data_IF_298625657289
#
_entry.id   IF_298625657289
#
_cell.length_a   1.000
_cell.length_b   1.000
_cell.length_c   1.000
_cell.angle_alpha   90.00
_cell.angle_beta   90.00
_cell.angle_gamma   90.00
#
_symmetry.space_group_name_H-M   'P 1'
#
loop_
_entity.id
_entity.type
_entity.pdbx_description
1 polymer ?
#
# COMPACT_ATOMS: atom_id res chain seq x y z
N UNK A 1 0.00 6.21 22.31
CA UNK A 1 -1.61 6.05 22.44
C UNK A 1 -2.30 5.41 20.96
N UNK A 2 -3.42 4.41 21.66
CA UNK A 2 -3.93 3.49 20.35
C UNK A 2 -4.14 4.30 19.48
N UNK A 3 -4.81 3.23 18.08
CA UNK A 3 -4.86 3.82 16.68
C UNK A 3 -6.02 4.93 17.04
N UNK A 4 -5.05 6.45 16.82
CA UNK A 4 -5.84 8.10 16.75
C UNK A 4 -6.09 7.99 15.42
N UNK A 5 -7.05 8.26 15.00
CA UNK A 5 -7.78 8.45 13.44
C UNK A 5 -7.79 9.65 13.14
N UNK A 6 -6.50 9.41 12.01
CA UNK A 6 -5.27 10.82 11.88
C UNK A 6 -6.33 11.59 11.00
N UNK A 7 -6.10 12.64 10.94
CA UNK A 7 -6.86 13.77 10.07
C UNK A 7 -6.32 13.35 8.78
N UNK A 8 -7.52 13.35 7.96
CA UNK A 8 -7.06 13.58 6.48
C UNK A 8 -7.64 14.92 5.98
N UNK A 9 -6.29 15.17 6.14
CA UNK A 9 -6.00 16.97 5.91
C UNK A 9 -5.07 17.51 5.97
N UNK A 10 -4.56 18.61 5.54
CA UNK A 10 -2.55 18.98 5.38
C UNK A 10 -1.90 18.20 4.57
N UNK A 11 -0.50 19.01 4.76
CA UNK A 11 0.75 18.19 4.00
C UNK A 11 0.92 17.37 3.45
N UNK A 12 0.98 16.04 4.88
CA UNK A 12 0.80 14.90 4.94
C UNK A 12 -0.44 13.81 3.96
N UNK A 13 -1.80 14.66 4.20
CA UNK A 13 -2.70 14.31 3.37
C UNK A 13 -2.55 14.71 2.01
N UNK A 14 -2.61 15.50 1.42
CA UNK A 14 -1.67 16.09 0.22
C UNK A 14 -0.80 14.96 -0.63
N UNK A 15 0.25 14.35 0.39
CA UNK A 15 1.36 13.69 -0.19
C UNK A 15 0.67 12.30 -0.19
N UNK A 16 -0.51 11.79 0.60
CA UNK A 16 -1.25 10.30 0.43
C UNK A 16 -1.78 10.22 -0.89
N UNK A 17 -2.63 11.81 -1.05
CA UNK A 17 -3.51 11.77 -2.24
C UNK A 17 -2.20 12.09 -3.85
N UNK A 18 -0.97 12.44 -3.47
CA UNK A 18 -0.25 12.12 -4.86
C UNK A 18 0.32 10.67 -4.73
N UNK A 19 0.08 9.93 -3.48
CA UNK A 19 1.08 8.69 -3.51
C UNK A 19 -0.04 7.85 -4.13
N UNK A 20 -1.64 7.71 -3.57
CA UNK A 20 -2.56 7.39 -4.23
C UNK A 20 -2.62 7.32 -5.81
N UNK A 21 -2.33 8.44 -6.56
CA UNK A 21 -2.37 8.43 -7.86
C UNK A 21 -1.00 8.08 -8.78
N UNK A 22 0.20 7.65 -7.57
CA UNK A 22 1.12 7.32 -7.77
C UNK A 22 1.10 5.75 -7.99
N UNK A 23 0.65 4.85 -7.35
CA UNK A 23 -0.33 3.56 -7.30
C UNK A 23 -0.84 3.28 -8.19
N UNK A 24 -1.95 4.19 -8.38
CA UNK A 24 -2.81 3.62 -9.69
C UNK A 24 -2.53 3.68 -11.04
N UNK A 25 -1.35 4.85 -11.06
CA UNK A 25 -0.51 4.74 -12.65
C UNK A 25 0.69 3.98 -12.63
N UNK A 26 1.14 3.35 -11.53
CA UNK A 26 2.45 2.41 -11.61
C UNK A 26 1.94 1.13 -12.70
N UNK A 27 2.50 0.50 -13.62
CA UNK A 27 2.68 -0.16 -14.54
C UNK A 27 2.82 -1.61 -13.43
N UNK A 28 1.93 -2.23 -12.84
CA UNK A 28 2.70 -3.52 -12.04
C UNK A 28 2.54 -4.45 -12.60
N UNK A 29 1.55 -4.54 -14.03
CA UNK A 29 1.31 -5.77 -15.47
C UNK A 29 2.31 -5.92 -15.61
N UNK A 30 3.89 -5.00 -15.79
CA UNK A 30 5.09 -4.85 -17.01
C UNK A 30 6.25 -4.83 -15.96
N UNK A 31 6.05 -4.81 -14.67
CA UNK A 31 7.15 -4.45 -14.11
C UNK A 31 7.87 -5.59 -13.23
N UNK A 32 7.36 -6.57 -13.26
CA UNK A 32 7.99 -7.83 -12.75
C UNK A 32 7.46 -8.81 -12.34
N UNK A 33 7.57 -9.95 -11.61
CA UNK A 33 6.86 -10.96 -10.96
C UNK A 33 8.00 -11.59 -9.60
N UNK A 34 8.91 -10.48 -8.56
CA UNK A 34 8.79 -11.02 -7.56
C UNK A 34 8.64 -9.42 -6.59
N UNK A 35 8.32 -9.74 -5.60
CA UNK A 35 8.29 -8.74 -4.30
C UNK A 35 9.58 -8.03 -4.30
N UNK A 36 10.59 -8.29 -4.68
CA UNK A 36 11.64 -7.15 -5.20
C UNK A 36 11.69 -6.05 -6.12
N UNK A 37 10.97 -6.90 -7.05
CA UNK A 37 10.93 -5.90 -8.44
C UNK A 37 10.00 -5.05 -8.36
N UNK A 38 8.95 -5.50 -7.35
CA UNK A 38 8.13 -4.31 -7.26
C UNK A 38 8.55 -2.90 -6.50
N UNK A 39 9.07 -3.96 -5.26
CA UNK A 39 9.84 -2.53 -4.21
C UNK A 39 10.44 -1.51 -5.01
N UNK A 40 11.61 -1.91 -5.88
CA UNK A 40 12.58 -1.39 -6.54
C UNK A 40 11.82 -0.44 -7.67
N UNK A 41 10.89 -1.25 -8.50
CA UNK A 41 10.27 -0.30 -9.44
C UNK A 41 9.87 0.80 -9.22
N UNK A 42 9.08 0.58 -7.94
CA UNK A 42 8.01 1.82 -7.18
C UNK A 42 8.55 2.34 -6.53
N UNK A 43 9.85 2.52 -5.52
CA UNK A 43 10.83 3.00 -4.87
C UNK A 43 11.41 3.87 -5.67
N UNK A 44 12.13 3.48 -7.02
CA UNK A 44 12.54 4.03 -8.14
C UNK A 44 11.62 5.30 -8.15
N UNK A 45 10.73 4.79 -8.75
CA UNK A 45 8.87 6.20 -9.61
C UNK A 45 8.59 7.00 -8.50
N UNK A 46 8.85 7.18 -7.17
CA UNK A 46 8.91 7.99 -5.60
C UNK A 46 9.80 8.75 -5.75
N UNK A 47 11.27 8.08 -5.77
CA UNK A 47 12.50 8.92 -5.93
C UNK A 47 12.50 9.95 -7.02
N UNK A 48 12.26 9.18 -8.19
CA UNK A 48 11.97 10.35 -9.75
C UNK A 48 11.14 11.38 -9.49
N UNK A 49 9.51 11.63 -8.72
CA UNK A 49 9.03 12.54 -8.09
C UNK A 49 9.21 12.84 -6.64
N UNK A 50 10.38 12.99 -6.04
CA UNK A 50 10.16 13.44 -4.77
C UNK A 50 10.10 15.10 -4.57
N UNK A 51 10.15 15.64 -6.06
CA UNK A 51 10.40 17.15 -5.56
C UNK A 51 8.94 17.89 -5.54
N UNK A 52 8.00 16.62 -5.65
CA UNK A 52 6.34 16.61 -5.92
C UNK A 52 5.62 16.27 -4.55
N UNK A 53 6.61 15.82 -3.45
CA UNK A 53 6.18 15.62 -2.10
C UNK A 53 6.60 16.70 -1.32
N UNK A 54 5.87 16.91 -0.40
CA UNK A 54 5.32 18.20 1.29
C UNK A 54 6.90 17.30 1.88
N UNK A 55 7.29 16.02 2.36
CA UNK A 55 8.12 15.34 3.29
C UNK A 55 8.97 13.94 2.27
N UNK A 56 10.19 14.00 2.95
CA UNK A 56 10.86 13.77 1.91
C UNK A 56 10.88 12.30 1.77
N UNK A 57 10.98 11.11 0.61
CA UNK A 57 10.84 10.09 0.28
C UNK A 57 12.27 9.01 0.92
N UNK A 58 11.94 8.16 1.59
CA UNK A 58 12.61 7.46 2.38
C UNK A 58 12.65 6.12 2.15
N UNK A 59 13.79 5.74 1.57
CA UNK A 59 14.19 3.90 0.50
C UNK A 59 14.78 3.51 1.38
N UNK A 60 14.76 1.88 0.68
CA UNK A 60 16.00 0.99 1.21
C UNK A 60 17.22 1.27 0.23
N UNK A 61 16.69 1.92 -0.65
CA UNK A 61 17.60 2.23 -1.88
C UNK A 61 18.46 3.79 -1.92
N UNK A 62 17.55 4.33 -1.26
CA UNK A 62 18.43 5.50 -1.11
C UNK A 62 19.42 5.78 0.26
N UNK A 63 20.31 6.04 0.25
CA UNK A 63 21.78 6.11 1.01
C UNK A 63 21.56 7.20 1.97
N UNK A 64 22.12 7.26 3.28
CA UNK A 64 22.12 8.15 4.49
C UNK A 64 20.73 8.28 5.19
N UNK A 65 19.47 7.71 4.62
CA UNK A 65 18.40 7.64 5.51
C UNK A 65 17.66 6.71 6.17
N UNK A 66 16.91 6.39 7.09
CA UNK A 66 16.60 5.39 7.33
C UNK A 66 15.10 5.67 7.79
N UNK A 67 14.14 4.05 6.78
CA UNK A 67 13.07 3.79 7.52
C UNK A 67 12.49 3.67 8.94
N UNK A 68 12.38 3.91 9.50
CA UNK A 68 11.45 4.44 10.90
C UNK A 68 11.37 2.96 11.12
N UNK A 69 11.55 2.36 12.64
CA UNK A 69 11.03 0.77 12.19
C UNK A 69 9.97 0.72 13.58
N UNK A 70 9.04 -0.11 14.02
CA UNK A 70 8.37 -0.63 15.12
C UNK A 70 8.52 -1.62 15.85
N UNK A 71 9.11 -1.73 17.17
CA UNK A 71 9.63 -2.85 17.80
C UNK A 71 8.46 -3.37 18.40
N UNK A 72 7.75 -4.66 17.56
CA UNK A 72 6.54 -5.22 18.86
C UNK A 72 6.73 -6.78 18.40
N UNK A 73 6.50 -7.88 18.87
CA UNK A 73 6.75 -9.29 19.29
C UNK A 73 7.87 -9.73 19.09
N UNK A 74 8.98 -9.22 19.79
CA UNK A 74 10.21 -9.35 19.60
C UNK A 74 11.08 -8.86 18.61
N UNK A 75 10.56 -8.15 17.51
CA UNK A 75 11.07 -7.92 16.55
C UNK A 75 11.26 -6.65 15.88
N UNK A 76 11.78 -5.83 15.69
CA UNK A 76 11.86 -4.66 14.51
C UNK A 76 10.73 -4.48 12.50
N UNK A 77 9.93 -4.28 12.90
CA UNK A 77 9.08 -4.25 11.80
C UNK A 77 9.20 -2.97 10.74
N UNK A 78 9.75 -2.68 9.64
CA UNK A 78 10.12 -1.81 8.90
C UNK A 78 9.38 -1.74 7.70
N UNK A 79 8.40 -0.73 7.43
CA UNK A 79 7.78 -0.53 6.05
C UNK A 79 9.12 -0.67 4.60
N UNK A 80 8.44 -0.80 3.68
CA UNK A 80 9.32 -0.95 2.19
C UNK A 80 9.79 0.03 1.82
N UNK A 81 9.03 1.52 2.05
CA UNK A 81 9.26 3.13 1.52
C UNK A 81 8.59 3.56 2.89
N UNK A 82 9.31 5.19 3.17
CA UNK A 82 8.12 5.91 3.80
C UNK A 82 8.45 7.50 3.14
N UNK A 83 7.39 8.11 3.31
CA UNK A 83 7.02 9.79 3.20
C UNK A 83 6.97 10.83 4.42
N UNK A 84 8.44 11.25 4.93
CA UNK A 84 8.34 11.48 6.36
C UNK A 84 8.50 10.63 7.05
N UNK A 85 9.26 10.66 8.73
CA UNK A 85 9.68 10.32 9.50
C UNK A 85 8.59 9.05 10.47
N UNK A 86 7.72 10.54 10.26
CA UNK A 86 6.08 9.97 10.91
C UNK A 86 5.07 9.88 9.74
N UNK A 87 5.33 10.52 8.57
CA UNK A 87 3.95 10.25 7.54
C UNK A 87 3.37 9.28 7.12
N UNK A 88 3.75 8.72 6.29
CA UNK A 88 3.06 7.68 5.48
C UNK A 88 4.25 6.44 5.94
N UNK A 89 3.61 5.72 5.62
CA UNK A 89 4.26 4.02 5.38
C UNK A 89 4.03 3.38 4.06
N UNK A 90 5.12 2.60 3.61
CA UNK A 90 4.10 2.03 2.14
C UNK A 90 4.85 0.52 2.34
N UNK A 91 4.01 -0.42 2.29
CA UNK A 91 4.10 -1.73 2.17
C UNK A 91 4.39 -2.43 1.01
N UNK A 92 4.57 -2.92 -0.31
CA UNK A 92 4.24 -3.62 -1.02
C UNK A 92 4.21 -4.95 -0.39
N UNK A 93 3.81 -6.04 -0.73
CA UNK A 93 3.39 -7.65 -0.57
C UNK A 93 2.79 -8.26 -2.27
N UNK A 94 4.34 -9.50 -2.68
CA UNK A 94 3.40 -9.78 -3.44
C UNK A 94 2.76 -11.02 -3.01
N UNK A 95 1.38 -10.88 -2.97
CA UNK A 95 0.69 -12.10 -2.29
C UNK A 95 0.04 -13.72 -2.25
N UNK A 96 0.27 -14.63 -2.53
CA UNK A 96 -0.24 -15.67 -2.48
C UNK A 96 -1.18 -15.90 -1.43
N UNK A 97 -2.59 -14.90 -1.81
CA UNK A 97 -4.01 -15.21 -1.03
C UNK A 97 -3.99 -15.40 1.00
N UNK A 98 -3.46 -16.14 1.30
CA UNK A 98 -2.93 -16.54 2.61
C UNK A 98 -2.34 -15.79 3.68
N UNK A 99 -0.99 -14.85 2.75
CA UNK A 99 -0.27 -13.73 3.16
C UNK A 99 -0.91 -12.54 3.54
N UNK A 100 -2.11 -12.18 3.15
CA UNK A 100 -3.03 -11.37 3.33
C UNK A 100 -2.99 -10.67 4.74
N UNK A 101 -3.33 -12.06 5.60
CA UNK A 101 -3.46 -11.60 6.96
C UNK A 101 -2.48 -10.80 7.67
N UNK A 102 -1.01 -11.16 7.48
CA UNK A 102 0.53 -11.14 7.50
C UNK A 102 0.59 -9.38 7.30
N UNK A 103 -0.20 -9.16 5.96
CA UNK A 103 0.24 -7.57 5.45
C UNK A 103 -0.79 -6.94 6.40
N UNK A 104 -1.81 -7.03 6.46
CA UNK A 104 -2.66 -6.51 7.28
C UNK A 104 -1.91 -5.90 8.87
N UNK A 105 -1.81 -6.92 9.48
CA UNK A 105 -1.09 -7.17 10.71
C UNK A 105 0.01 -6.21 10.61
N UNK A 106 0.82 -6.29 9.80
CA UNK A 106 1.88 -5.28 9.31
C UNK A 106 1.58 -4.23 9.11
N UNK A 107 0.36 -3.46 8.59
CA UNK A 107 -0.11 -2.18 8.73
C UNK A 107 -0.35 -1.70 9.89
N UNK A 108 -1.31 -2.70 10.52
CA UNK A 108 -1.49 -2.44 11.98
C UNK A 108 -0.33 -2.00 13.06
N UNK A 109 1.20 -2.47 12.73
CA UNK A 109 1.65 -2.26 13.12
C UNK A 109 2.83 -1.07 13.01
N UNK A 110 2.65 -0.60 11.46
CA UNK A 110 3.27 0.96 10.96
C UNK A 110 2.19 2.04 11.85
N UNK A 111 0.77 1.41 11.68
CA UNK A 111 0.00 3.04 12.21
C UNK A 111 0.31 2.68 13.66
N UNK A 112 1.14 1.94 14.58
CA UNK A 112 1.76 2.82 15.81
C UNK A 112 3.05 3.99 15.65
N UNK A 113 3.16 3.93 14.48
CA UNK A 113 4.51 5.21 14.24
C UNK A 113 4.41 6.10 13.14
N UNK A 114 2.93 5.44 11.99
CA UNK A 114 2.57 6.50 11.09
C UNK A 114 1.45 6.83 10.49
N UNK A 115 1.22 8.22 10.30
CA UNK A 115 0.03 8.27 10.26
C UNK A 115 -0.74 7.83 9.10
N UNK A 116 -0.26 7.94 8.19
CA UNK A 116 -0.87 6.71 6.96
C UNK A 116 -0.39 5.49 6.94
N UNK A 117 -0.91 4.62 6.96
CA UNK A 117 -0.03 3.33 5.97
C UNK A 117 -0.88 2.87 4.30
N UNK A 118 -0.28 2.45 3.54
CA UNK A 118 -0.46 2.11 2.23
C UNK A 118 0.02 0.57 1.90
N UNK A 119 -1.37 -0.17 1.77
CA UNK A 119 -0.74 -1.46 1.56
C UNK A 119 -1.07 -1.88 0.16
N UNK A 120 0.02 -2.16 -0.34
CA UNK A 120 0.38 -2.12 -1.75
C UNK A 120 0.16 -4.09 -2.05
N UNK A 121 -1.01 -4.60 -2.64
CA UNK A 121 -0.79 -5.83 -2.06
C UNK A 121 -1.19 -6.72 -3.77
N UNK A 122 -0.43 -7.03 -4.28
CA UNK A 122 0.37 -7.44 -5.63
C UNK A 122 -0.23 -8.89 -6.00
N UNK A 123 -1.10 -9.08 -6.73
CA UNK A 123 -1.75 -10.56 -7.19
C UNK A 123 -1.22 -11.32 -8.26
N UNK A 124 -0.24 -12.36 -8.11
CA UNK A 124 0.24 -13.07 -9.48
C UNK A 124 -0.61 -13.67 -10.06
N UNK A 125 -0.35 -13.54 -11.74
CA UNK A 125 -1.43 -14.71 -12.71
C UNK A 125 -1.58 -15.50 -12.31
N UNK A 126 -1.28 -16.47 -11.32
CA UNK A 126 -1.22 -17.76 -10.35
C UNK A 126 -2.72 -17.75 -9.79
N UNK A 127 -3.09 -16.50 -9.48
CA UNK A 127 -3.69 -15.83 -8.55
C UNK A 127 -5.35 -14.90 -9.13
N UNK A 128 -5.48 -15.15 -10.66
CA UNK A 128 -6.10 -14.03 -11.04
C UNK A 128 -7.41 -14.64 -10.45
N UNK A 129 -8.41 -15.70 -10.26
CA UNK A 129 -9.19 -15.80 -9.98
C UNK A 129 -9.91 -15.63 -8.63
N UNK A 130 -9.21 -15.28 -7.76
CA UNK A 130 -9.23 -14.36 -6.33
C UNK A 130 -9.23 -12.60 -7.17
N UNK A 131 -8.70 -12.42 -7.92
CA UNK A 131 -8.91 -10.64 -8.59
C UNK A 131 -10.30 -10.61 -9.02
N UNK A 132 -10.50 -11.77 -9.77
CA UNK A 132 -12.13 -11.95 -10.56
C UNK A 132 -13.08 -12.16 -9.65
N UNK A 133 -12.90 -12.88 -8.41
CA UNK A 133 -14.07 -13.28 -7.14
C UNK A 133 -14.41 -11.73 -6.69
N UNK A 134 -13.06 -10.99 -6.40
CA UNK A 134 -13.03 -9.61 -5.77
C UNK A 134 -14.10 -9.07 -6.81
N UNK A 135 -13.55 -8.66 -7.97
CA UNK A 135 -14.39 -7.65 -8.69
C UNK A 135 -16.07 -7.96 -9.09
N UNK A 136 -16.16 -9.17 -9.24
CA UNK A 136 -17.82 -9.99 -9.20
C UNK A 136 -18.18 -10.08 -7.37
N UNK A 137 -17.60 -9.28 -6.43
CA UNK A 137 -18.28 -9.19 -5.24
C UNK A 137 -18.71 -10.27 -4.62
N UNK A 138 -18.12 -11.47 -4.56
CA UNK A 138 -17.98 -12.70 -4.03
C UNK A 138 -17.26 -12.57 -2.99
N UNK A 139 -16.46 -11.80 -2.72
CA UNK A 139 -15.75 -11.44 -1.68
C UNK A 139 -15.93 -10.31 -0.19
N UNK A 140 -17.45 -10.40 -0.21
CA UNK A 140 -18.13 -9.16 0.98
C UNK A 140 -17.13 -8.77 2.00
N UNK A 141 -17.20 -9.85 2.63
CA UNK A 141 -16.29 -9.31 3.80
C UNK A 141 -15.36 -9.27 4.33
N UNK A 142 -14.56 -9.43 2.81
CA UNK A 142 -12.83 -9.03 2.73
C UNK A 142 -13.13 -7.32 2.39
N UNK A 143 -13.99 -7.10 1.73
CA UNK A 143 -14.10 -5.77 1.16
C UNK A 143 -14.92 -4.60 2.34
N UNK A 144 -15.48 -5.45 2.94
CA UNK A 144 -15.75 -4.84 4.36
C UNK A 144 -15.13 -4.38 5.41
N UNK A 145 -14.07 -5.72 5.19
CA UNK A 145 -12.66 -5.19 6.38
C UNK A 145 -11.59 -4.13 6.04
N UNK A 146 -11.63 -4.36 4.76
CA UNK A 146 -10.57 -3.04 4.16
C UNK A 146 -10.90 -1.78 3.62
N UNK A 147 -12.53 -1.81 3.68
CA UNK A 147 -12.77 -0.31 3.95
C UNK A 147 -12.74 0.45 5.29
N UNK A 148 -13.21 -0.32 6.27
CA UNK A 148 -12.74 -0.22 7.79
C UNK A 148 -11.40 0.02 8.16
N UNK A 149 -10.72 -0.45 7.66
CA UNK A 149 -8.63 -0.44 8.26
C UNK A 149 -9.07 1.07 7.44
N UNK A 150 -9.40 1.43 6.22
CA UNK A 150 -9.09 2.71 5.53
C UNK A 150 -10.00 3.73 6.24
N UNK A 151 -10.94 3.35 7.01
CA UNK A 151 -12.19 4.75 7.31
C UNK A 151 -11.55 4.94 9.11
N UNK A 152 -11.12 3.80 9.76
CA UNK A 152 -11.34 3.92 11.15
C UNK A 152 -9.30 3.75 11.19
N UNK A 153 -8.56 3.38 11.01
CA UNK A 153 -7.08 3.00 10.88
C UNK A 153 -6.72 4.00 9.73
N UNK A 154 -6.76 4.42 8.84
CA UNK A 154 -5.87 4.81 7.59
C UNK A 154 -4.84 3.81 7.01
N UNK A 155 -5.57 2.94 7.25
CA UNK A 155 -4.72 1.86 6.30
C UNK A 155 -5.49 1.49 5.11
N UNK A 156 -4.79 2.35 4.08
CA UNK A 156 -5.38 1.97 2.48
C UNK A 156 -4.89 1.11 2.19
N UNK A 157 -5.53 -0.11 1.44
CA UNK A 157 -5.59 -0.82 0.73
C UNK A 157 -5.47 -0.78 -0.67
N UNK A 158 -4.61 -1.22 -1.65
CA UNK A 158 -4.44 -1.61 -3.23
C UNK A 158 -4.61 -3.34 -3.25
N UNK A 159 -5.23 -3.55 -4.46
CA UNK A 159 -5.12 -4.74 -4.91
C UNK A 159 -5.00 -4.73 -6.38
N UNK A 160 -3.53 -5.15 -7.05
CA UNK A 160 -3.18 -4.87 -7.70
C UNK A 160 -2.92 -5.88 -8.84
N UNK A 161 -3.34 -6.14 -9.65
CA UNK A 161 -2.67 -7.22 -10.66
C UNK A 161 -1.12 -7.49 -11.06
N UNK A 162 -0.45 -8.19 -10.95
CA UNK A 162 0.97 -8.71 -11.63
C UNK A 162 0.43 -9.17 -13.59
N UNK A 163 -0.68 -8.87 -13.23
CA UNK A 163 -0.54 -9.51 -15.08
C UNK A 163 -2.00 -8.65 -15.69
N UNK A 164 -1.75 -8.83 -17.42
CA UNK A 164 -2.86 -8.22 -18.14
C UNK A 164 -4.09 -8.08 -18.07
N UNK A 165 -5.17 -7.30 -17.39
CA UNK A 165 -6.75 -7.40 -17.47
C UNK A 165 -7.00 -7.44 -18.57
N UNK A 166 -7.57 -8.65 -19.42
CA UNK A 166 -8.30 -8.49 -20.65
C UNK A 166 -9.74 -8.53 -20.78
N UNK A 167 -10.15 -8.33 -19.73
CA UNK A 167 -12.01 -8.96 -19.61
C UNK A 167 -12.13 -7.18 -19.83
N UNK A 168 -13.15 -6.75 -20.02
CA UNK A 168 -14.01 -5.22 -20.04
C UNK A 168 -14.69 -5.00 -19.52
N UNK A 169 -14.66 -3.78 -18.87
CA UNK A 169 -14.87 -3.19 -17.38
C UNK A 169 -14.53 -3.50 -15.78
N UNK A 170 -13.27 -4.92 -15.91
CA UNK A 170 -12.48 -4.99 -14.58
C UNK A 170 -11.25 -3.81 -14.69
N UNK A 171 -11.49 -3.48 -13.03
CA UNK A 171 -11.01 -2.13 -12.93
C UNK A 171 -9.31 -2.75 -12.73
N UNK A 172 -8.13 -1.92 -13.45
CA UNK A 172 -6.98 -2.13 -13.23
C UNK A 172 -6.50 -1.89 -11.75
N UNK A 173 -6.97 -1.64 -10.79
CA UNK A 173 -6.34 -1.48 -9.37
C UNK A 173 -7.91 -1.63 -8.72
N UNK A 174 -7.98 -2.21 -7.79
CA UNK A 174 -9.07 -2.11 -6.60
C UNK A 174 -8.58 -1.33 -5.32
N UNK A 175 -9.08 0.56 -5.53
CA UNK A 175 -8.44 0.72 -4.31
C UNK A 175 -9.48 1.16 -2.98
N UNK A 176 -8.97 0.96 -2.22
CA UNK A 176 -9.48 1.55 -0.80
C UNK A 176 -8.72 2.77 0.24
N UNK A 177 -9.10 3.86 -0.56
CA UNK A 177 -8.55 5.10 -0.33
C UNK A 177 -10.02 6.23 -0.42
N UNK A 178 -10.45 6.14 -0.97
CA UNK A 178 -11.53 6.85 -0.95
C UNK A 178 -12.73 6.35 0.24
N UNK A 179 -13.38 7.59 0.68
CA UNK A 179 -14.40 6.56 1.97
C UNK A 179 -15.77 6.31 0.83
N UNK A 180 -16.16 4.65 1.41
CA UNK A 180 -17.81 4.60 1.01
C UNK A 180 -18.80 5.55 0.64
N UNK A 181 -19.31 6.17 -0.33
CA UNK A 181 -20.39 6.94 -0.56
C UNK A 181 -21.51 7.00 -0.42
#
# INVERSE_FOLDING_TARGET
MGFERGVRRGRIWDDANLLHKQIMRFPFATTGNTENAFERGFATTLMATEEQYNEEVVTQIKKGVSVQSVYAFGKKHRPDMTLGENGIAVEMKFIRYGGLKDAIGQGYLYRLKYKFVFLVLILSESRKEVYDSIENGEEKDLDDVLHQLAEDLNIFTYLVPAFQIKKPGMRKAISYFEPRL
#
